data_IF_287782352417
#
_entry.id   IF_287782352417
#
_cell.length_a   1.000
_cell.length_b   1.000
_cell.length_c   1.000
_cell.angle_alpha   90.00
_cell.angle_beta   90.00
_cell.angle_gamma   90.00
#
_symmetry.space_group_name_H-M   'P 1'
#
loop_
_entity.id
_entity.type
_entity.pdbx_description
1 polymer ?
#
# COMPACT_ATOMS: atom_id res chain seq x y z
N UNK A 1 -25.58 0.89 -29.40
CA UNK A 1 -24.90 -0.10 -28.12
C UNK A 1 -22.99 0.87 -27.86
N UNK A 2 -22.85 1.85 -28.09
CA UNK A 2 -21.56 2.52 -27.54
C UNK A 2 -22.33 3.46 -26.26
N UNK A 3 -23.22 4.10 -26.58
CA UNK A 3 -23.72 5.03 -25.28
C UNK A 3 -24.19 4.36 -24.11
N UNK A 4 -24.45 3.35 -24.18
CA UNK A 4 -24.87 2.14 -23.24
C UNK A 4 -23.59 1.82 -22.41
N UNK A 5 -22.65 0.80 -23.15
CA UNK A 5 -21.23 0.82 -22.33
C UNK A 5 -20.77 1.70 -21.45
N UNK A 6 -20.72 3.05 -22.24
CA UNK A 6 -19.75 4.30 -22.03
C UNK A 6 -20.69 4.82 -20.78
N UNK A 7 -22.32 4.71 -20.23
CA UNK A 7 -23.02 4.63 -19.18
C UNK A 7 -22.86 4.14 -18.05
N UNK A 8 -21.81 2.60 -18.29
CA UNK A 8 -21.72 1.33 -17.52
C UNK A 8 -20.22 1.98 -17.26
N UNK A 9 -19.71 2.08 -17.62
CA UNK A 9 -18.30 2.31 -17.24
C UNK A 9 -17.99 3.97 -16.36
N UNK A 10 -18.85 4.89 -17.13
CA UNK A 10 -18.88 6.07 -16.10
C UNK A 10 -19.49 5.91 -14.80
N UNK A 11 -20.60 4.57 -14.67
CA UNK A 11 -21.39 4.50 -13.40
C UNK A 11 -19.87 3.62 -12.46
N UNK A 12 -19.16 2.13 -13.36
CA UNK A 12 -18.37 1.79 -12.24
C UNK A 12 -17.19 2.59 -11.57
N UNK A 13 -16.93 3.96 -12.93
CA UNK A 13 -15.86 4.53 -12.00
C UNK A 13 -16.15 5.71 -11.16
N UNK A 14 -17.36 6.32 -11.28
CA UNK A 14 -18.04 7.07 -10.19
C UNK A 14 -18.16 6.33 -8.58
N UNK A 15 -18.81 4.90 -8.67
CA UNK A 15 -18.62 4.28 -7.10
C UNK A 15 -17.10 3.82 -6.77
N UNK A 16 -16.30 3.52 -7.68
CA UNK A 16 -14.71 3.40 -7.59
C UNK A 16 -14.15 4.68 -6.44
N UNK A 17 -14.67 5.82 -7.58
CA UNK A 17 -13.83 7.08 -6.79
C UNK A 17 -14.75 7.26 -5.79
N UNK A 18 -16.17 7.45 -5.30
CA UNK A 18 -16.60 7.25 -3.98
C UNK A 18 -16.07 6.44 -3.02
N UNK A 19 -15.98 5.07 -3.41
CA UNK A 19 -15.34 4.18 -2.82
C UNK A 19 -13.78 4.94 -1.45
N UNK A 20 -13.13 5.87 -2.96
CA UNK A 20 -11.93 6.35 -2.68
C UNK A 20 -12.34 7.40 -1.64
N UNK A 21 -13.12 8.11 -2.03
CA UNK A 21 -13.53 9.17 -1.02
C UNK A 21 -13.70 9.17 0.15
N UNK A 22 -14.69 8.14 0.27
CA UNK A 22 -14.74 7.61 1.75
C UNK A 22 -13.87 6.86 2.78
N UNK A 23 -12.75 6.53 2.12
CA UNK A 23 -11.82 5.94 2.64
C UNK A 23 -11.06 7.03 3.52
N UNK A 24 -10.93 6.57 4.87
CA UNK A 24 -10.41 7.92 5.89
C UNK A 24 -8.85 7.09 5.77
N UNK A 25 -8.36 5.82 6.29
CA UNK A 25 -7.23 5.55 6.79
C UNK A 25 -6.67 4.61 5.51
N UNK A 26 -7.39 3.58 4.98
CA UNK A 26 -6.85 2.55 3.99
C UNK A 26 -7.98 2.51 3.14
N UNK A 27 -7.63 2.20 1.96
CA UNK A 27 -8.59 2.26 0.58
C UNK A 27 -9.04 0.97 0.23
N UNK A 28 -9.73 0.41 1.61
CA UNK A 28 -10.13 -1.25 1.40
C UNK A 28 -11.19 -1.36 0.26
N UNK A 29 -11.95 -0.94 0.08
CA UNK A 29 -13.10 -1.24 -0.82
C UNK A 29 -12.49 -1.50 -2.07
N UNK A 30 -12.10 -0.20 -2.97
CA UNK A 30 -11.54 0.03 -4.38
C UNK A 30 -10.36 -1.37 -4.61
N UNK A 31 -9.60 -1.78 -3.09
CA UNK A 31 -8.87 -2.59 -3.02
C UNK A 31 -9.39 -4.28 -3.31
N UNK A 32 -10.47 -4.31 -2.51
CA UNK A 32 -11.06 -5.65 -2.97
C UNK A 32 -11.73 -5.42 -3.89
N UNK A 33 -12.62 -4.81 -4.44
CA UNK A 33 -12.91 -4.39 -6.21
C UNK A 33 -11.97 -4.38 -7.13
N UNK A 34 -11.00 -4.25 -6.75
CA UNK A 34 -9.79 -4.36 -8.13
C UNK A 34 -9.46 -5.64 -7.96
N UNK A 35 -9.50 -6.71 -6.54
CA UNK A 35 -9.02 -8.08 -6.81
C UNK A 35 -10.16 -9.11 -6.80
N UNK A 36 -11.32 -8.97 -6.70
CA UNK A 36 -12.67 -9.59 -7.32
C UNK A 36 -12.49 -9.05 -8.85
N UNK A 37 -12.49 -7.63 -9.89
CA UNK A 37 -12.18 -8.06 -11.05
C UNK A 37 -11.12 -8.62 -11.64
N UNK A 38 -10.25 -8.70 -11.44
CA UNK A 38 -8.96 -9.22 -11.68
C UNK A 38 -9.34 -10.64 -11.51
N UNK A 39 -9.45 -11.48 -10.01
CA UNK A 39 -9.98 -12.77 -10.08
C UNK A 39 -11.48 -13.27 -11.49
N UNK A 40 -12.27 -12.26 -11.39
CA UNK A 40 -12.93 -12.02 -12.68
C UNK A 40 -12.46 -12.64 -14.06
N UNK A 41 -11.83 -11.95 -14.29
CA UNK A 41 -11.49 -11.25 -15.50
C UNK A 41 -10.28 -12.34 -15.86
N UNK A 42 -9.86 -12.92 -15.18
CA UNK A 42 -8.86 -14.54 -15.01
C UNK A 42 -9.56 -15.83 -15.14
N UNK A 43 -10.55 -15.96 -14.52
CA UNK A 43 -11.53 -16.91 -14.60
C UNK A 43 -12.95 -17.62 -14.96
N UNK A 44 -13.58 -15.94 -14.97
CA UNK A 44 -15.14 -16.01 -15.72
C UNK A 44 -16.16 -16.19 -14.49
N UNK A 45 -15.20 -16.10 -13.48
CA UNK A 45 -16.13 -16.69 -11.70
C UNK A 45 -16.85 -14.99 -11.51
N UNK A 46 -18.24 -15.17 -11.36
CA UNK A 46 -18.98 -13.96 -10.81
C UNK A 46 -19.55 -14.58 -9.28
N UNK A 47 -19.25 -15.50 -8.48
CA UNK A 47 -20.04 -15.51 -7.23
C UNK A 47 -18.84 -16.47 -6.38
N UNK A 48 -18.78 -15.48 -5.47
CA UNK A 48 -17.29 -15.61 -4.50
C UNK A 48 -17.75 -15.93 -3.35
N UNK A 49 -16.94 -16.81 -2.03
CA UNK A 49 -17.39 -16.89 -0.63
C UNK A 49 -16.57 -15.80 -0.09
N UNK A 50 -16.98 -15.63 1.19
CA UNK A 50 -16.05 -14.61 1.91
C UNK A 50 -14.53 -14.95 1.79
N UNK A 51 -14.38 -16.38 1.98
CA UNK A 51 -12.65 -16.52 1.90
C UNK A 51 -11.88 -16.43 0.71
N UNK A 52 -12.84 -16.43 -0.35
CA UNK A 52 -12.48 -15.81 -1.75
C UNK A 52 -12.10 -14.42 -1.41
N UNK A 53 -13.24 -13.74 -0.93
CA UNK A 53 -13.28 -12.15 -1.78
C UNK A 53 -11.41 -11.82 -0.20
N UNK A 54 -11.64 -12.46 0.47
CA UNK A 54 -10.01 -12.38 1.39
C UNK A 54 -9.40 -12.90 0.54
N UNK A 55 -9.09 -13.90 0.10
CA UNK A 55 -7.99 -14.49 -0.94
C UNK A 55 -7.79 -13.03 -2.04
N UNK A 56 -8.84 -12.95 -2.48
CA UNK A 56 -8.78 -11.75 -3.64
C UNK A 56 -8.08 -10.31 -3.31
N UNK A 57 -8.52 -9.96 -2.04
CA UNK A 57 -8.04 -8.67 -1.34
C UNK A 57 -6.75 -8.90 -0.95
N UNK A 58 -6.29 -10.12 -0.51
CA UNK A 58 -4.55 -10.03 -0.04
C UNK A 58 -3.79 -10.75 -1.36
N UNK A 59 -4.06 -10.76 -2.38
CA UNK A 59 -3.40 -10.81 -3.52
C UNK A 59 -3.39 -9.82 -4.16
N UNK A 60 -4.88 -8.94 -4.44
CA UNK A 60 -4.52 -7.58 -4.42
C UNK A 60 -3.88 -6.33 -3.88
N UNK A 61 -3.78 -6.86 -2.59
CA UNK A 61 -3.02 -5.81 -1.55
C UNK A 61 -1.06 -5.87 -1.95
N UNK A 62 -1.26 -7.39 -2.21
CA UNK A 62 0.44 -7.53 -2.50
C UNK A 62 1.12 -7.10 -3.95
N UNK A 63 -0.11 -7.19 -4.77
CA UNK A 63 -0.02 -6.22 -5.96
C UNK A 63 -0.03 -5.43 -6.18
N UNK A 64 -0.37 -4.24 -4.89
CA UNK A 64 -0.79 -2.92 -5.09
C UNK A 64 0.37 -2.24 -4.25
N UNK A 65 1.25 -3.31 -3.60
CA UNK A 65 2.73 -3.01 -2.71
C UNK A 65 3.71 -2.44 -3.87
N UNK A 66 3.40 -3.79 -4.34
CA UNK A 66 4.63 -3.77 -5.74
C UNK A 66 4.61 -2.62 -6.90
N UNK A 67 3.39 -2.44 -7.32
CA UNK A 67 2.78 -1.58 -8.09
C UNK A 67 2.95 0.09 -7.52
N UNK A 68 2.75 0.44 -5.75
CA UNK A 68 2.74 1.43 -5.57
C UNK A 68 4.97 1.62 -4.86
N UNK A 69 5.42 0.26 -4.95
CA UNK A 69 6.36 0.51 -3.73
C UNK A 69 6.28 0.86 -2.43
N UNK A 70 5.31 0.89 -1.98
CA UNK A 70 5.21 1.50 -0.30
C UNK A 70 3.88 0.71 -0.14
N UNK A 71 3.29 0.78 0.92
CA UNK A 71 2.45 0.10 1.72
C UNK A 71 1.28 1.17 2.33
N UNK A 72 1.57 2.55 2.13
CA UNK A 72 0.66 3.82 2.70
C UNK A 72 -0.64 4.01 2.23
N UNK A 73 -1.63 3.65 3.14
CA UNK A 73 -3.09 3.32 2.34
C UNK A 73 -3.60 2.21 1.77
N UNK A 74 -2.36 1.46 1.93
CA UNK A 74 -3.23 -0.05 1.65
C UNK A 74 -2.50 -1.17 2.54
N UNK A 75 -2.91 -2.70 2.31
CA UNK A 75 -3.14 -3.50 3.20
C UNK A 75 -2.89 -3.89 4.72
N UNK A 76 -5.03 -3.19 5.14
CA UNK A 76 -5.47 -3.38 6.00
C UNK A 76 -5.72 -4.50 6.68
N UNK A 77 -6.33 -5.14 7.74
CA UNK A 77 -6.57 -6.38 8.18
C UNK A 77 -7.89 -7.16 7.58
N UNK A 78 -8.17 -7.78 6.67
CA UNK A 78 -9.32 -7.81 6.35
C UNK A 78 -10.54 -8.53 7.62
N UNK A 79 -12.22 -8.27 7.46
CA UNK A 79 -12.56 -8.71 8.15
C UNK A 79 -14.00 -9.19 6.84
N UNK A 80 -14.75 -10.20 7.59
CA UNK A 80 -15.99 -10.44 6.86
C UNK A 80 -17.18 -9.61 6.76
N UNK A 81 -17.04 -8.84 7.38
CA UNK A 81 -18.24 -7.85 7.11
C UNK A 81 -18.09 -6.67 5.67
N UNK A 82 -16.39 -7.29 5.11
CA UNK A 82 -16.40 -6.74 4.55
C UNK A 82 -17.00 -6.66 3.08
N UNK A 83 -17.31 -7.93 2.59
CA UNK A 83 -18.34 -8.48 1.44
C UNK A 83 -19.25 -7.95 1.08
N UNK A 84 -19.91 -7.75 2.55
CA UNK A 84 -21.82 -7.13 2.70
C UNK A 84 -21.91 -5.79 2.48
N UNK A 85 -20.43 -4.75 3.34
CA UNK A 85 -20.55 -3.61 2.90
C UNK A 85 -20.01 -3.52 1.38
N UNK A 86 -19.76 -3.98 0.70
CA UNK A 86 -19.44 -3.46 -0.83
C UNK A 86 -20.73 -3.45 -1.80
N UNK A 87 -21.81 -3.94 -1.07
CA UNK A 87 -22.86 -3.96 -1.35
C UNK A 87 -23.74 -2.13 -1.56
N UNK A 88 -23.00 -1.29 -0.98
CA UNK A 88 -23.35 -0.34 -0.48
C UNK A 88 -22.48 0.36 -1.77
N UNK A 89 -22.00 -0.09 -2.38
CA UNK A 89 -21.36 0.57 -3.73
C UNK A 89 -21.59 0.19 -5.02
N UNK A 90 -22.79 -0.84 -4.81
CA UNK A 90 -23.36 -1.77 -6.01
C UNK A 90 -22.04 -2.88 -6.74
N UNK A 91 -20.99 -3.57 -5.44
CA UNK A 91 -20.15 -4.38 -6.33
C UNK A 91 -20.71 -5.58 -6.44
N UNK A 92 -20.58 -5.38 -5.02
CA UNK A 92 -21.04 -6.76 -5.07
C UNK A 92 -22.83 -7.36 -4.29
N UNK A 93 -23.41 -8.60 -4.45
CA UNK A 93 -24.57 -8.53 -4.13
C UNK A 93 -24.75 -9.90 -3.30
N UNK A 94 -25.15 -10.12 -1.77
CA UNK A 94 -25.33 -10.89 -1.29
C UNK A 94 -25.96 -11.99 -1.83
N UNK A 95 -25.87 -13.15 -1.67
CA UNK A 95 -26.91 -14.46 -2.49
C UNK A 95 -26.96 -15.29 -1.13
N UNK A 96 -26.30 -15.30 -0.23
CA UNK A 96 -26.45 -16.02 0.58
C UNK A 96 -25.73 -15.72 2.29
N UNK A 97 -25.61 -17.03 3.06
CA UNK A 97 -24.56 -16.81 4.48
C UNK A 97 -23.11 -16.73 3.70
N UNK A 98 -22.72 -15.78 3.81
CA UNK A 98 -21.28 -14.85 3.33
C UNK A 98 -20.99 -15.74 1.90
N UNK A 99 -21.89 -15.48 0.82
CA UNK A 99 -21.80 -15.47 -0.31
C UNK A 99 -22.05 -14.17 -0.87
N UNK A 100 -21.25 -13.89 -2.11
CA UNK A 100 -21.92 -12.95 -3.06
C UNK A 100 -21.47 -13.03 -4.32
N UNK A 101 -22.18 -12.32 -5.19
CA UNK A 101 -22.00 -12.31 -6.67
C UNK A 101 -21.81 -10.95 -7.07
N UNK A 102 -20.70 -10.86 -7.37
CA UNK A 102 -20.60 -9.50 -8.12
C UNK A 102 -21.09 -9.29 -9.63
N UNK A 103 -21.41 -8.12 -9.92
CA UNK A 103 -22.81 -7.63 -10.21
C UNK A 103 -22.45 -7.12 -11.41
N UNK A 104 -23.00 -7.11 -12.71
CA UNK A 104 -22.91 -6.22 -13.59
C UNK A 104 -23.63 -4.76 -13.22
N UNK A 105 -22.88 -3.75 -13.78
CA UNK A 105 -21.19 -3.61 -14.65
C UNK A 105 -20.09 -4.22 -14.80
N UNK A 106 -20.06 -4.35 -13.16
CA UNK A 106 -18.59 -4.72 -12.63
C UNK A 106 -17.65 -5.91 -13.42
N UNK A 107 -18.81 -7.15 -13.83
CA UNK A 107 -18.09 -7.99 -14.32
C UNK A 107 -17.94 -7.74 -16.54
N UNK A 108 -19.12 -6.55 -16.96
CA UNK A 108 -18.87 -6.09 -18.22
C UNK A 108 -17.35 -5.40 -18.14
N UNK A 109 -17.20 -4.83 -17.22
CA UNK A 109 -15.81 -3.99 -17.51
C UNK A 109 -14.94 -4.44 -16.70
N UNK A 110 -14.80 -5.51 -16.16
CA UNK A 110 -13.63 -5.82 -15.32
C UNK A 110 -12.45 -5.88 -15.83
N UNK A 111 -12.30 -6.20 -17.11
CA UNK A 111 -10.42 -5.98 -17.45
C UNK A 111 -10.38 -4.49 -17.31
N UNK A 112 -11.06 -4.03 -18.40
CA UNK A 112 -10.94 -2.61 -18.28
C UNK A 112 -10.89 -1.72 -16.98
N UNK A 113 -11.59 -1.84 -15.82
CA UNK A 113 -11.33 -1.74 -14.80
C UNK A 113 -10.21 -2.01 -13.67
N UNK A 114 -10.17 -3.43 -14.00
CA UNK A 114 -8.76 -4.02 -13.53
C UNK A 114 -7.19 -3.76 -14.03
N UNK A 115 -7.01 -2.56 -14.91
CA UNK A 115 -6.31 -2.23 -15.61
C UNK A 115 -6.09 -0.44 -14.62
N UNK A 116 -7.21 -0.03 -14.71
CA UNK A 116 -7.44 1.41 -14.21
C UNK A 116 -7.13 1.43 -12.82
N UNK A 117 -7.73 0.86 -11.88
CA UNK A 117 -8.31 0.91 -10.40
C UNK A 117 -6.73 1.09 -9.77
N UNK A 118 -5.34 0.39 -10.04
CA UNK A 118 -4.38 0.94 -9.53
C UNK A 118 -3.52 2.17 -9.96
N UNK A 119 -3.83 2.60 -10.90
CA UNK A 119 -3.18 3.80 -11.63
C UNK A 119 -4.44 4.86 -10.74
N UNK A 120 -5.41 4.23 -10.75
CA UNK A 120 -6.64 5.83 -9.66
C UNK A 120 -5.89 5.28 -8.24
N UNK A 121 -5.88 4.43 -7.88
CA UNK A 121 -5.62 4.41 -6.73
C UNK A 121 -4.40 4.97 -6.41
N UNK A 122 -3.32 5.00 -6.80
CA UNK A 122 -2.02 5.73 -6.94
C UNK A 122 -2.43 7.01 -7.27
N UNK A 123 -3.20 7.82 -8.04
CA UNK A 123 -3.48 9.06 -8.21
C UNK A 123 -3.87 9.96 -6.98
N UNK A 124 -5.07 9.07 -6.73
CA UNK A 124 -5.72 9.42 -4.93
C UNK A 124 -4.57 9.80 -4.00
N UNK A 125 -3.82 8.49 -3.60
CA UNK A 125 -2.87 8.26 -3.01
C UNK A 125 -2.00 9.83 -2.77
N UNK A 126 -1.18 10.04 -4.01
CA UNK A 126 -0.67 11.65 -4.39
C UNK A 126 -1.55 12.50 -4.25
N UNK A 127 -2.59 12.55 -4.54
CA UNK A 127 -3.71 14.09 -4.24
C UNK A 127 -3.66 14.70 -2.89
N UNK A 128 -3.75 13.45 -2.07
CA UNK A 128 -3.90 13.30 -0.68
C UNK A 128 -2.79 13.67 0.48
N UNK A 129 -1.76 12.85 0.10
CA UNK A 129 -0.61 12.98 0.36
C UNK A 129 0.26 13.94 -0.20
N UNK A 130 0.62 14.02 -1.50
CA UNK A 130 2.13 13.93 -2.50
C UNK A 130 2.53 13.06 -2.50
N UNK A 131 3.69 13.14 -2.97
CA UNK A 131 4.65 12.48 -3.71
C UNK A 131 5.45 11.76 -2.24
N UNK A 132 4.87 10.52 -2.33
CA UNK A 132 5.25 9.57 -1.35
C UNK A 132 6.75 9.46 -1.57
N UNK A 133 7.77 9.75 -0.93
CA UNK A 133 9.35 9.38 -1.24
C UNK A 133 9.66 8.61 -1.49
N UNK A 134 10.22 7.77 -1.86
CA UNK A 134 10.68 6.24 -2.09
C UNK A 134 11.95 5.94 -0.96
N UNK A 135 11.97 6.46 0.00
CA UNK A 135 12.95 6.53 1.17
C UNK A 135 13.33 5.14 1.60
N UNK A 136 12.97 4.09 1.30
CA UNK A 136 13.07 3.01 1.78
C UNK A 136 14.34 2.36 0.34
N UNK A 137 14.12 2.82 -0.60
CA UNK A 137 15.15 2.82 -1.75
C UNK A 137 16.37 3.11 -1.40
N UNK A 138 17.69 2.67 -1.34
CA UNK A 138 19.31 3.05 -1.08
C UNK A 138 19.27 4.48 -2.15
N UNK A 139 19.17 3.91 -3.35
CA UNK A 139 19.83 4.67 -4.74
C UNK A 139 18.79 5.93 -3.90
N UNK A 140 17.47 6.11 -3.89
CA UNK A 140 16.81 6.93 -3.78
C UNK A 140 16.96 8.06 -2.93
N UNK A 141 17.47 7.70 -1.71
CA UNK A 141 18.25 8.16 -0.23
C UNK A 141 19.63 8.87 -0.59
N UNK A 142 20.12 8.31 -1.72
CA UNK A 142 21.71 8.42 -1.95
C UNK A 142 21.62 10.04 -2.85
N UNK A 143 20.75 9.92 -3.71
CA UNK A 143 20.42 10.32 -4.75
C UNK A 143 19.82 12.28 -3.59
N UNK A 144 19.19 12.08 -2.87
CA UNK A 144 18.24 13.26 -2.04
C UNK A 144 19.36 13.75 -1.19
N UNK A 145 20.10 12.71 -0.71
CA UNK A 145 21.73 13.15 -0.01
C UNK A 145 22.38 14.40 -0.89
N UNK A 146 22.90 13.70 -2.22
CA UNK A 146 23.72 15.01 -3.21
C UNK A 146 23.19 16.12 -3.15
N UNK A 147 21.82 16.77 -2.68
CA UNK A 147 21.60 18.22 -2.91
C UNK A 147 20.77 18.71 -1.59
N UNK A 148 21.51 18.84 -0.61
CA UNK A 148 20.72 19.29 0.89
C UNK A 148 19.38 20.43 0.36
N UNK A 149 19.52 21.29 -0.44
CA UNK A 149 18.42 22.25 -1.36
C UNK A 149 17.70 21.36 -1.50
N UNK A 150 17.21 20.04 -2.46
CA UNK A 150 16.43 19.07 -3.28
C UNK A 150 15.68 18.86 -1.88
N UNK A 151 16.36 18.27 -0.73
CA UNK A 151 16.76 17.12 -0.26
C UNK A 151 15.02 18.63 1.25
N UNK A 152 15.81 19.53 1.04
CA UNK A 152 15.01 20.39 2.40
C UNK A 152 14.06 20.84 1.85
N UNK A 153 13.85 21.13 0.11
CA UNK A 153 12.27 21.49 -0.62
C UNK A 153 11.72 20.60 -0.37
N UNK A 154 11.97 18.96 -0.32
CA UNK A 154 11.27 18.09 -0.48
C UNK A 154 10.43 18.06 1.20
N UNK A 155 10.90 17.92 2.10
CA UNK A 155 10.97 18.04 3.49
C UNK A 155 9.83 19.05 3.58
N UNK A 156 9.94 20.31 3.18
CA UNK A 156 9.14 21.42 3.69
C UNK A 156 7.63 21.11 2.84
N UNK A 157 7.75 20.68 1.10
CA UNK A 157 6.55 20.61 0.18
C UNK A 157 6.00 19.48 0.82
N UNK A 158 6.44 18.75 2.10
CA UNK A 158 5.42 17.48 2.12
C UNK A 158 4.88 17.88 3.71
N UNK A 159 5.58 18.42 4.43
CA UNK A 159 5.07 19.01 5.97
C UNK A 159 4.13 20.29 5.85
N UNK A 160 3.87 20.81 4.28
CA UNK A 160 3.32 21.96 4.44
C UNK A 160 2.08 21.28 4.00
N UNK A 161 1.59 20.02 3.71
CA UNK A 161 0.58 19.52 2.62
C UNK A 161 -0.48 18.94 3.93
N UNK A 162 -0.02 18.27 4.95
CA UNK A 162 -1.24 17.90 5.96
C UNK A 162 -0.26 17.73 7.19
N UNK A 163 -0.37 17.31 8.41
CA UNK A 163 0.06 16.90 9.37
C UNK A 163 0.46 15.70 10.15
N UNK A 164 -0.38 14.63 9.59
CA UNK A 164 -0.51 13.38 8.80
C UNK A 164 1.37 13.45 8.49
N UNK A 165 1.84 13.96 6.88
CA UNK A 165 3.10 14.05 6.42
C UNK A 165 3.84 14.36 7.07
N UNK A 166 3.90 15.43 8.27
CA UNK A 166 5.07 15.59 9.11
C UNK A 166 5.77 14.06 10.09
N UNK A 167 4.23 13.70 10.68
CA UNK A 167 4.66 12.28 10.98
C UNK A 167 5.25 11.35 10.15
N UNK A 168 4.40 11.03 9.05
CA UNK A 168 4.95 9.90 8.30
C UNK A 168 6.71 10.08 7.56
N UNK A 169 6.94 11.42 7.36
CA UNK A 169 8.58 11.98 6.82
C UNK A 169 9.25 11.80 8.67
N UNK A 170 8.88 12.67 9.79
CA UNK A 170 9.46 12.68 10.24
C UNK A 170 9.95 10.52 11.28
N UNK A 171 8.83 9.96 11.30
CA UNK A 171 9.28 8.54 11.95
C UNK A 171 9.82 7.96 10.46
N UNK A 172 10.01 8.30 9.22
CA UNK A 172 10.94 7.45 7.95
C UNK A 172 12.35 8.35 8.46
N UNK A 173 12.91 9.65 8.66
CA UNK A 173 13.96 9.95 8.92
C UNK A 173 14.40 9.24 10.08
N UNK A 174 13.77 9.08 11.12
CA UNK A 174 13.86 8.24 12.89
C UNK A 174 13.97 7.39 12.02
N UNK A 175 13.74 6.55 11.24
CA UNK A 175 14.03 5.51 11.00
C UNK A 175 15.50 5.44 10.61
N UNK A 176 15.53 6.23 9.26
CA UNK A 176 16.76 6.09 8.33
C UNK A 176 17.87 6.33 9.13
N UNK A 177 17.84 6.47 10.28
CA UNK A 177 18.91 7.46 11.45
C UNK A 177 19.36 6.30 12.08
N UNK A 178 17.85 5.75 12.88
CA UNK A 178 18.46 4.43 13.77
C UNK A 178 18.49 3.33 12.91
N UNK A 179 18.60 3.10 11.86
CA UNK A 179 19.15 1.93 10.85
C UNK A 179 20.97 2.29 10.81
N UNK A 180 21.26 3.43 10.23
CA UNK A 180 22.54 3.71 10.38
C UNK A 180 22.97 3.91 11.81
N UNK A 181 22.59 4.43 12.77
CA UNK A 181 22.78 4.35 14.49
C UNK A 181 22.92 3.09 15.39
N UNK A 182 21.66 2.11 14.90
CA UNK A 182 22.09 0.97 14.97
C UNK A 182 23.19 0.00 14.43
N UNK A 183 23.24 0.17 12.87
CA UNK A 183 24.35 -0.33 11.96
C UNK A 183 25.93 0.43 13.11
N UNK A 184 26.14 1.57 13.55
CA UNK A 184 26.93 2.27 14.23
C UNK A 184 27.32 1.47 15.55
N UNK A 185 26.08 1.31 16.71
CA UNK A 185 26.42 0.45 17.38
C UNK A 185 26.51 -0.60 17.27
N UNK A 186 26.09 -1.58 16.43
CA UNK A 186 26.40 -3.10 16.11
C UNK A 186 28.04 -3.17 15.72
N UNK A 187 28.49 -2.09 15.08
CA UNK A 187 30.36 -2.06 14.34
C UNK A 187 30.88 -1.74 16.27
N UNK A 188 30.37 -0.75 16.74
CA UNK A 188 31.26 -0.23 17.72
C UNK A 188 31.03 -1.17 18.91
N UNK A 189 30.20 -2.44 18.69
CA UNK A 189 30.02 -3.02 19.80
C UNK A 189 30.88 -4.17 19.55
N UNK A 190 30.78 -5.24 18.32
CA UNK A 190 32.00 -5.73 18.09
C UNK A 190 33.20 -5.22 17.98
N UNK A 191 33.61 -4.46 17.49
CA UNK A 191 35.06 -3.95 17.75
C UNK A 191 35.09 -3.62 19.13
N UNK A 192 34.27 -3.36 20.15
CA UNK A 192 34.45 -3.49 21.44
C UNK A 192 35.04 -4.89 22.09
N UNK A 193 33.93 -5.90 21.53
CA UNK A 193 33.94 -7.19 22.12
C UNK A 193 35.36 -8.07 20.97
N UNK A 194 35.50 -7.15 20.40
CA UNK A 194 36.98 -7.94 19.79
C UNK A 194 38.14 -7.37 20.37
N UNK A 195 38.19 -6.06 20.98
CA UNK A 195 39.49 -5.27 21.98
C UNK A 195 39.43 -6.07 23.12
N UNK A 196 38.10 -6.86 23.62
CA UNK A 196 37.97 -7.49 25.16
C UNK A 196 38.50 -9.18 24.64
N UNK A 197 38.30 -9.50 23.55
CA UNK A 197 38.52 -11.02 23.13
C UNK A 197 40.44 -10.74 23.01
N UNK A 198 41.21 -10.08 23.05
CA UNK A 198 42.24 -10.51 22.27
C UNK A 198 43.57 -9.78 23.33
N UNK A 199 42.90 -8.86 24.30
CA UNK A 199 43.79 -8.30 25.53
C UNK A 199 43.66 -9.46 26.97
N UNK A 200 42.93 -10.28 26.86
CA UNK A 200 42.77 -10.73 28.31
C UNK A 200 43.09 -12.03 28.21
N UNK A 201 43.38 -12.85 27.57
CA UNK A 201 43.61 -14.27 27.16
C UNK A 201 45.33 -14.34 27.22
N UNK A 202 45.96 -13.18 27.51
CA UNK A 202 47.50 -13.74 27.60
C UNK A 202 48.10 -12.97 28.66
N UNK A 203 47.37 -12.77 30.14
CA UNK A 203 47.34 -12.57 31.60
C UNK A 203 47.73 -13.87 32.33
N UNK A 204 46.43 -14.84 32.06
CA UNK A 204 46.12 -15.61 32.79
C UNK A 204 47.24 -16.72 32.83
N UNK A 205 48.20 -17.43 31.52
CA UNK A 205 49.22 -18.61 31.50
C UNK A 205 50.54 -18.08 31.66
N UNK A 206 50.99 -16.68 32.64
CA UNK A 206 52.50 -16.57 32.79
C UNK A 206 52.29 -15.72 33.81
N UNK A 207 51.78 -16.42 35.08
CA UNK A 207 52.84 -17.07 36.39
C UNK A 207 52.33 -18.05 36.95
#
# INVERSE_FOLDING_TARGET
MAGLAQNAKDFCRTEIDRMLKNSQTKVIAPVITFGLLKSHAETGKTHFSDSEIRKSYDSAVEFLKDFLHHDVHIGAKYYDAYGSRMSRYHVLKPIGHLKYELVPPFTEQAEALAKWIPKRIQQHITERLGIVPMLKDANTRTKLADSPEKFQKLIRDQIDRTPANFEIFSFALIKVHLEKFACKIYRDTRTAARIFTESEANQVYAD
#
